data_IF_108339018275
#
_entry.id   IF_108339018275
#
_cell.length_a   1.000
_cell.length_b   1.000
_cell.length_c   1.000
_cell.angle_alpha   90.00
_cell.angle_beta   90.00
_cell.angle_gamma   90.00
#
_symmetry.space_group_name_H-M   'P 1'
#
loop_
_entity.id
_entity.type
_entity.pdbx_description
1 polymer ?
#
# COMPACT_ATOMS: atom_id res chain seq x y z
N UNK A 1 -30.29 -8.63 -22.47
CA UNK A 1 -29.20 -7.36 -22.16
C UNK A 1 -28.16 -7.18 -20.91
N UNK A 2 -26.95 -7.83 -21.86
CA UNK A 2 -26.25 -7.92 -20.70
C UNK A 2 -25.59 -7.05 -19.67
N UNK A 3 -25.65 -7.10 -18.69
CA UNK A 3 -25.30 -7.14 -17.25
C UNK A 3 -23.48 -6.95 -17.42
N UNK A 4 -23.38 -5.68 -18.39
CA UNK A 4 -22.11 -5.37 -18.59
C UNK A 4 -21.30 -4.91 -16.88
N UNK A 5 -20.44 -5.78 -16.44
CA UNK A 5 -20.03 -5.15 -15.19
C UNK A 5 -19.87 -4.28 -14.91
N UNK A 6 -20.67 -3.86 -13.68
CA UNK A 6 -20.55 -1.90 -13.47
C UNK A 6 -19.39 -1.38 -12.64
N UNK A 7 -18.12 -2.26 -12.87
CA UNK A 7 -16.94 -2.05 -12.61
C UNK A 7 -15.98 -2.43 -13.58
N UNK A 8 -15.09 -1.38 -14.03
CA UNK A 8 -14.69 -1.56 -15.38
C UNK A 8 -13.13 -1.21 -14.38
N UNK A 9 -12.25 -2.61 -13.85
CA UNK A 9 -10.87 -2.53 -13.70
C UNK A 9 -10.16 -2.45 -15.32
N UNK A 10 -9.23 -1.25 -15.46
CA UNK A 10 -8.53 -1.78 -16.53
C UNK A 10 -6.86 -1.93 -16.31
N UNK A 11 -6.45 -2.28 -16.64
CA UNK A 11 -5.28 -3.04 -16.52
C UNK A 11 -4.14 -1.92 -17.53
N UNK A 12 -2.97 -1.24 -16.86
CA UNK A 12 -1.72 -0.39 -18.03
C UNK A 12 -0.46 -1.34 -17.48
N UNK A 13 0.07 -1.36 -18.02
CA UNK A 13 1.30 -1.47 -17.73
C UNK A 13 2.58 0.01 -17.88
N UNK A 14 3.27 0.31 -17.15
CA UNK A 14 4.36 0.69 -17.23
C UNK A 14 5.92 0.46 -17.52
N UNK A 15 6.40 0.84 -18.59
CA UNK A 15 7.35 0.72 -18.92
C UNK A 15 8.43 1.35 -18.50
N UNK A 16 9.79 0.72 -17.56
CA UNK A 16 10.69 1.77 -16.30
C UNK A 16 12.01 1.16 -17.35
N UNK A 17 13.05 1.70 -16.61
CA UNK A 17 14.40 1.20 -16.96
C UNK A 17 15.01 -0.25 -16.69
N UNK A 18 15.38 -0.62 -18.28
CA UNK A 18 15.76 -2.15 -18.27
C UNK A 18 14.84 -2.64 -18.87
N UNK A 19 13.91 -2.17 -19.50
CA UNK A 19 12.52 -3.08 -20.29
C UNK A 19 11.54 -3.76 -19.14
N UNK A 20 12.51 -3.08 -17.59
CA UNK A 20 11.10 -3.59 -16.72
C UNK A 20 9.50 -3.09 -16.25
N UNK A 21 8.59 -3.87 -16.44
CA UNK A 21 6.96 -3.93 -16.32
C UNK A 21 6.77 -3.49 -15.02
N UNK A 22 5.71 -2.25 -14.82
CA UNK A 22 4.80 -2.33 -13.81
C UNK A 22 3.80 -2.37 -13.72
N UNK A 23 2.71 -3.24 -13.18
CA UNK A 23 1.33 -3.46 -13.70
C UNK A 23 0.49 -2.64 -12.91
N UNK A 24 -0.55 -1.83 -13.19
CA UNK A 24 -1.38 -0.50 -12.40
C UNK A 24 -2.96 -1.12 -13.14
N UNK A 25 -3.69 -1.53 -12.00
CA UNK A 25 -4.66 -1.14 -12.35
C UNK A 25 -5.89 -0.46 -11.98
N UNK A 26 -6.50 0.17 -12.88
CA UNK A 26 -7.24 1.17 -12.48
C UNK A 26 -8.98 1.31 -12.40
N UNK A 27 -9.27 1.40 -10.93
CA UNK A 27 -11.09 1.50 -10.95
C UNK A 27 -11.58 2.75 -10.72
N UNK A 28 -12.25 2.97 -11.66
CA UNK A 28 -13.25 4.25 -11.90
C UNK A 28 -14.38 4.31 -11.22
N UNK A 29 -14.55 5.21 -11.06
CA UNK A 29 -16.27 5.49 -9.92
C UNK A 29 -17.42 5.42 -10.89
N UNK A 30 -18.45 4.73 -11.15
CA UNK A 30 -19.61 5.13 -11.56
C UNK A 30 -20.25 6.15 -12.08
N UNK A 31 -20.70 6.55 -13.06
CA UNK A 31 -20.99 8.06 -13.58
C UNK A 31 -21.83 8.98 -12.50
N UNK A 32 -22.71 8.30 -11.78
CA UNK A 32 -23.95 8.70 -10.37
C UNK A 32 -23.07 8.97 -9.28
N UNK A 33 -21.65 8.09 -9.32
CA UNK A 33 -21.20 8.02 -7.72
C UNK A 33 -20.70 9.79 -7.32
N UNK A 34 -20.24 9.80 -6.13
CA UNK A 34 -20.01 11.60 -5.52
C UNK A 34 -19.23 11.68 -5.99
N UNK A 35 -19.10 13.05 -6.08
CA UNK A 35 -17.62 13.74 -7.15
C UNK A 35 -16.31 13.60 -5.67
N UNK A 36 -15.18 13.20 -6.05
CA UNK A 36 -14.03 13.52 -5.58
C UNK A 36 -12.95 14.28 -5.97
N UNK A 37 -12.10 14.95 -5.46
CA UNK A 37 -11.01 15.68 -5.75
C UNK A 37 -9.78 14.75 -6.20
N UNK A 38 -9.13 14.21 -5.10
CA UNK A 38 -7.90 12.91 -4.95
C UNK A 38 -8.59 11.74 -5.90
N UNK A 39 -7.50 11.47 -6.31
CA UNK A 39 -6.92 9.60 -6.94
C UNK A 39 -6.48 9.16 -5.93
N UNK A 40 -6.94 7.92 -5.35
CA UNK A 40 -6.55 7.30 -4.39
C UNK A 40 -4.99 6.76 -4.94
N UNK A 41 -3.91 6.32 -4.61
CA UNK A 41 -3.49 5.58 -4.82
C UNK A 41 -3.43 4.15 -3.70
N UNK A 42 -3.21 2.75 -3.68
CA UNK A 42 -2.98 1.60 -2.63
C UNK A 42 -1.93 1.29 -3.43
N UNK A 43 -0.64 1.71 -2.26
CA UNK A 43 0.22 0.72 -2.17
C UNK A 43 0.24 -0.89 -1.05
N UNK A 44 0.38 -1.57 -1.90
CA UNK A 44 0.05 -2.93 -1.01
C UNK A 44 1.38 -3.31 -0.24
N UNK A 45 1.13 -4.04 0.94
CA UNK A 45 2.09 -4.25 1.99
C UNK A 45 3.01 -5.44 1.51
N UNK A 46 3.74 -5.78 2.33
CA UNK A 46 4.72 -6.93 2.04
C UNK A 46 3.87 -8.41 1.30
N UNK A 47 3.97 -8.99 0.39
CA UNK A 47 3.71 -10.43 -0.02
C UNK A 47 1.83 -10.34 -0.56
N UNK A 48 1.60 -8.97 -0.55
CA UNK A 48 0.32 -8.56 -1.02
C UNK A 48 0.33 -8.06 -2.13
N UNK A 49 -0.61 -8.55 -3.17
CA UNK A 49 -0.54 -8.18 -4.71
C UNK A 49 -2.16 -7.33 -4.59
N UNK A 50 -1.97 -6.36 -5.77
CA UNK A 50 -3.06 -5.30 -6.14
C UNK A 50 -4.42 -6.18 -6.44
N UNK A 51 -4.63 -7.44 -6.69
CA UNK A 51 -5.84 -7.96 -6.68
C UNK A 51 -6.60 -8.39 -5.15
N UNK A 52 -5.49 -8.58 -4.10
CA UNK A 52 -5.79 -8.39 -2.88
C UNK A 52 -6.80 -7.14 -1.90
N UNK A 53 -6.54 -5.99 -3.06
CA UNK A 53 -7.33 -4.61 -2.79
C UNK A 53 -8.81 -4.37 -3.81
N UNK A 54 -8.86 -5.49 -4.15
CA UNK A 54 -10.25 -5.71 -5.00
C UNK A 54 -11.77 -4.94 -4.24
N UNK A 55 -12.06 -5.80 -3.03
CA UNK A 55 -12.61 -5.44 -2.27
C UNK A 55 -12.75 -3.98 -1.69
N UNK A 56 -11.33 -3.36 -1.22
CA UNK A 56 -10.93 -1.80 -0.93
C UNK A 56 -10.94 -0.83 -1.78
N UNK A 57 -10.85 -1.17 -3.20
CA UNK A 57 -11.10 -0.60 -4.12
C UNK A 57 -12.54 -0.52 -4.61
N UNK A 58 -13.67 -1.39 -4.77
CA UNK A 58 -14.51 -1.22 -4.76
C UNK A 58 -15.30 -0.51 -3.75
N UNK A 59 -15.34 -0.24 -2.52
CA UNK A 59 -15.66 0.72 -1.37
C UNK A 59 -15.31 2.02 -1.83
N UNK A 60 -13.96 2.32 -2.29
CA UNK A 60 -13.34 3.70 -2.39
C UNK A 60 -14.14 3.74 -3.86
N UNK A 61 -14.24 3.10 -4.78
CA UNK A 61 -14.93 3.83 -5.87
C UNK A 61 -16.28 3.58 -6.15
N UNK A 62 -17.29 3.03 -4.96
CA UNK A 62 -18.66 3.21 -4.88
C UNK A 62 -18.65 4.67 -4.17
N UNK A 63 -17.72 5.21 -3.41
CA UNK A 63 -17.45 6.36 -2.51
C UNK A 63 -17.44 7.54 -3.81
N UNK A 64 -17.07 7.63 -4.68
CA UNK A 64 -16.53 8.05 -5.87
C UNK A 64 -15.20 8.57 -6.21
N UNK A 65 -14.47 7.74 -5.42
CA UNK A 65 -12.89 7.85 -5.90
C UNK A 65 -12.41 6.93 -6.95
N UNK A 66 -11.45 7.37 -7.79
CA UNK A 66 -10.84 7.08 -8.58
C UNK A 66 -9.64 6.12 -7.95
N UNK A 67 -9.33 5.26 -8.39
CA UNK A 67 -8.50 4.27 -7.17
C UNK A 67 -7.35 3.50 -8.55
N UNK A 68 -6.20 3.44 -7.85
CA UNK A 68 -4.92 3.19 -8.56
C UNK A 68 -4.26 1.91 -7.49
N UNK A 69 -4.46 0.78 -8.52
CA UNK A 69 -3.70 -0.31 -7.56
C UNK A 69 -2.06 -1.22 -7.94
N UNK A 70 -0.80 -1.19 -8.03
CA UNK A 70 0.18 -1.47 -8.66
C UNK A 70 0.76 -2.70 -7.71
N UNK A 71 1.35 -3.57 -8.19
CA UNK A 71 2.80 -4.31 -7.80
C UNK A 71 3.68 -3.78 -8.44
N UNK A 72 4.95 -3.84 -6.96
CA UNK A 72 6.24 -3.25 -6.98
C UNK A 72 6.51 -4.39 -7.83
N UNK A 73 7.98 -3.82 -8.68
CA UNK A 73 9.16 -4.28 -8.96
C UNK A 73 9.43 -5.70 -8.19
N UNK A 74 10.01 -6.55 -8.48
CA UNK A 74 10.84 -7.34 -7.81
C UNK A 74 9.46 -8.08 -7.00
N UNK A 75 8.43 -7.70 -7.12
CA UNK A 75 7.76 -8.29 -5.89
C UNK A 75 6.24 -9.35 -6.53
N UNK A 76 5.95 -9.67 -5.15
CA UNK A 76 4.59 -10.67 -5.79
C UNK A 76 3.99 -10.16 -6.60
N UNK A 77 3.18 -10.55 -7.88
CA UNK A 77 1.99 -10.05 -8.50
C UNK A 77 2.19 -10.42 -10.13
N UNK A 78 2.32 -9.33 -10.84
CA UNK A 78 2.29 -8.99 -12.51
C UNK A 78 3.36 -8.08 -13.26
N UNK A 79 3.89 -7.61 -11.96
CA UNK A 79 5.37 -6.97 -12.33
C UNK A 79 6.22 -7.35 -12.20
N UNK A 80 7.75 -6.84 -13.41
CA UNK A 80 8.65 -7.51 -13.50
C UNK A 80 9.28 -7.82 -12.44
N UNK A 81 10.47 -8.92 -12.62
CA UNK A 81 11.16 -9.75 -11.75
C UNK A 81 10.39 -10.42 -10.55
N UNK A 82 11.46 -11.16 -9.34
CA UNK A 82 11.66 -11.99 -8.45
C UNK A 82 11.67 -11.42 -7.50
N UNK A 83 10.84 -11.98 -6.26
CA UNK A 83 11.24 -11.37 -4.89
C UNK A 83 12.09 -11.69 -3.85
N UNK A 84 13.31 -12.36 -4.42
CA UNK A 84 14.34 -12.42 -4.17
C UNK A 84 15.20 -11.21 -3.97
N UNK A 85 14.79 -10.50 -5.23
CA UNK A 85 15.48 -9.41 -5.88
C UNK A 85 14.66 -7.88 -5.03
N UNK A 86 13.79 -8.13 -4.51
CA UNK A 86 13.38 -6.98 -3.63
C UNK A 86 14.09 -6.33 -2.79
N UNK A 87 13.92 -5.22 -2.69
CA UNK A 87 14.30 -4.31 -1.87
C UNK A 87 13.13 -3.08 -1.92
N UNK A 88 13.73 -2.39 -0.34
CA UNK A 88 13.11 -1.44 0.08
C UNK A 88 13.11 -0.01 -0.79
N UNK A 89 14.22 0.32 -1.49
CA UNK A 89 14.65 1.27 -3.05
C UNK A 89 14.25 1.03 -3.97
N UNK A 90 13.73 -0.27 -4.30
CA UNK A 90 12.98 -1.10 -5.67
C UNK A 90 11.51 -0.62 -5.90
N UNK A 91 10.87 -0.85 -3.79
CA UNK A 91 9.76 -0.26 -3.35
C UNK A 91 9.21 0.73 -3.97
N UNK A 92 10.44 1.90 -3.12
CA UNK A 92 10.12 3.06 -3.58
C UNK A 92 10.40 3.46 -5.20
N UNK A 93 11.11 3.23 -5.75
CA UNK A 93 10.79 3.27 -7.14
C UNK A 93 10.21 2.72 -8.01
N UNK A 94 8.90 2.34 -7.41
CA UNK A 94 7.93 1.49 -8.46
C UNK A 94 7.06 2.18 -7.83
N UNK A 95 6.42 2.40 -6.39
CA UNK A 95 6.14 3.77 -6.48
C UNK A 95 6.14 5.56 -6.88
N UNK A 96 7.15 5.84 -7.03
CA UNK A 96 7.63 7.01 -7.87
C UNK A 96 7.07 7.14 -9.20
N UNK A 97 7.51 5.77 -10.04
CA UNK A 97 7.16 5.34 -11.04
C UNK A 97 5.93 5.79 -11.48
N UNK A 98 4.94 4.85 -10.93
CA UNK A 98 3.55 5.04 -10.62
C UNK A 98 2.88 6.85 -10.81
N UNK A 99 3.35 7.21 -9.22
CA UNK A 99 3.03 8.89 -9.20
C UNK A 99 3.69 9.48 -10.62
N UNK A 100 4.46 9.75 -11.41
CA UNK A 100 4.91 9.90 -12.38
C UNK A 100 4.39 9.91 -13.65
N UNK A 101 3.92 8.47 -13.68
CA UNK A 101 2.96 8.09 -14.64
C UNK A 101 1.66 8.95 -14.68
N UNK A 102 0.98 9.07 -13.39
CA UNK A 102 -0.44 9.23 -12.92
C UNK A 102 -0.52 11.10 -13.66
N UNK A 103 1.37 11.56 -13.64
CA UNK A 103 1.27 13.10 -13.32
C UNK A 103 1.31 13.29 -15.25
N UNK A 104 1.68 12.79 -15.74
CA UNK A 104 2.09 12.09 -16.91
C UNK A 104 0.60 12.57 -17.49
N UNK A 105 -0.60 11.77 -17.31
CA UNK A 105 -1.68 11.95 -17.36
C UNK A 105 -2.43 13.28 -16.68
N UNK A 106 -1.77 14.36 -16.38
CA UNK A 106 -2.46 15.22 -15.74
C UNK A 106 -3.41 14.77 -14.51
N UNK A 107 -2.92 13.38 -13.53
CA UNK A 107 -3.54 13.62 -12.54
C UNK A 107 -2.31 13.93 -11.68
N UNK A 108 -3.05 14.52 -10.80
CA UNK A 108 -2.19 15.83 -10.30
C UNK A 108 -2.59 15.49 -8.39
N UNK A 109 -4.49 15.68 -7.86
CA UNK A 109 -4.57 15.43 -6.81
C UNK A 109 -4.59 14.27 -6.34
N UNK A 110 -3.73 13.42 -5.80
CA UNK A 110 -2.89 12.48 -5.31
C UNK A 110 -3.30 11.71 -3.55
N UNK A 111 -4.05 11.23 -3.57
CA UNK A 111 -4.31 10.89 -1.82
C UNK A 111 -3.93 9.57 -2.07
N UNK A 112 -2.73 9.15 -0.86
CA UNK A 112 -2.45 7.47 -0.66
C UNK A 112 -2.88 6.95 0.55
N UNK A 113 -2.78 5.68 0.10
CA UNK A 113 -3.04 4.48 1.18
C UNK A 113 -2.10 3.78 0.91
N UNK A 114 -0.80 3.35 2.13
CA UNK A 114 -0.01 2.05 2.02
C UNK A 114 -0.38 1.74 3.45
N UNK A 115 -0.42 0.15 3.19
CA UNK A 115 -0.34 -0.82 4.54
C UNK A 115 1.08 -1.62 4.47
N UNK A 116 1.16 -1.84 6.21
CA UNK A 116 2.65 -2.66 6.34
C UNK A 116 3.86 -1.91 6.13
N UNK A 117 4.59 -2.75 5.42
CA UNK A 117 6.07 -2.38 4.98
C UNK A 117 5.80 -1.00 3.85
N UNK A 118 4.62 -1.14 2.76
CA UNK A 118 4.59 0.12 2.09
C UNK A 118 4.45 1.21 2.65
N UNK A 119 4.02 1.34 3.72
CA UNK A 119 4.36 2.47 4.56
C UNK A 119 5.14 2.97 4.80
N UNK A 120 6.23 2.36 5.15
CA UNK A 120 7.37 2.33 5.61
C UNK A 120 8.34 3.17 4.12
N UNK A 121 7.96 2.48 2.98
CA UNK A 121 8.20 2.88 1.68
C UNK A 121 7.81 4.69 1.19
N UNK A 122 5.94 4.65 1.61
CA UNK A 122 5.64 5.91 1.49
C UNK A 122 6.29 7.34 1.99
N UNK A 123 6.68 6.84 3.45
CA UNK A 123 6.87 8.11 4.54
C UNK A 123 8.74 8.37 3.59
N UNK A 124 9.46 7.43 3.21
CA UNK A 124 10.39 7.96 2.45
C UNK A 124 10.54 8.33 1.11
N UNK A 125 8.98 8.69 0.51
CA UNK A 125 9.25 8.66 -0.73
C UNK A 125 8.18 10.27 -0.76
N UNK A 126 8.01 10.56 0.30
CA UNK A 126 6.74 11.93 0.39
C UNK A 126 7.59 13.36 0.07
N UNK A 127 9.07 12.99 0.29
CA UNK A 127 9.89 14.73 -0.05
C UNK A 127 10.33 14.22 -1.53
N UNK A 128 9.65 13.34 -2.19
CA UNK A 128 10.15 13.56 -4.05
C UNK A 128 8.44 13.44 -4.37
N UNK A 129 7.57 13.34 -4.38
CA UNK A 129 6.18 13.14 -4.84
C UNK A 129 4.98 13.85 -4.08
N UNK A 130 4.11 14.60 -4.88
CA UNK A 130 3.34 15.09 -4.31
C UNK A 130 2.13 14.68 -4.16
N UNK A 131 1.26 14.40 -2.60
CA UNK A 131 0.02 13.93 -2.93
C UNK A 131 -0.57 15.04 -1.53
N UNK A 132 -1.72 14.96 -1.77
CA UNK A 132 -2.65 15.89 -0.86
C UNK A 132 -2.76 15.02 0.33
N UNK A 133 -2.67 13.82 0.70
CA UNK A 133 -2.74 13.60 2.08
C UNK A 133 -2.05 12.26 1.89
N UNK A 134 -1.93 11.41 3.00
CA UNK A 134 -1.64 9.60 3.56
C UNK A 134 -2.37 9.33 4.57
N UNK A 135 -2.71 8.24 4.41
CA UNK A 135 -3.89 7.18 5.29
C UNK A 135 -2.67 5.80 5.12
N UNK A 136 -2.21 5.45 6.81
CA UNK A 136 -1.61 4.18 7.00
C UNK A 136 -1.87 3.04 7.48
N UNK A 137 -2.10 1.48 7.44
CA UNK A 137 -2.95 0.82 7.83
C UNK A 137 -2.03 0.11 8.20
N UNK A 138 -1.66 -0.55 9.55
CA UNK A 138 -0.46 -1.21 10.10
C UNK A 138 0.70 -0.74 9.58
N UNK A 139 1.12 0.43 9.87
CA UNK A 139 2.42 0.97 8.62
C UNK A 139 3.37 0.74 9.74
N UNK A 140 4.69 -0.12 8.89
CA UNK A 140 6.03 -0.06 9.71
C UNK A 140 6.84 1.26 9.71
N UNK A 141 6.58 1.69 10.86
CA UNK A 141 7.96 2.59 11.22
C UNK A 141 8.80 2.83 11.73
N UNK A 142 9.66 0.89 12.57
CA UNK A 142 10.76 0.55 12.66
C UNK A 142 10.95 -0.76 11.92
N UNK A 143 11.63 -0.80 10.68
CA UNK A 143 11.59 -2.04 10.34
C UNK A 143 12.48 -2.98 10.87
N UNK A 144 13.24 -2.77 11.69
CA UNK A 144 14.29 -3.67 12.12
C UNK A 144 13.35 -4.62 13.24
N UNK A 145 12.46 -3.95 14.02
CA UNK A 145 11.56 -4.26 15.28
C UNK A 145 10.72 -5.53 14.31
N UNK A 146 10.13 -4.83 13.56
CA UNK A 146 9.05 -5.51 12.38
C UNK A 146 9.95 -6.92 12.01
N UNK A 147 10.87 -6.98 11.60
CA UNK A 147 11.65 -7.92 10.76
C UNK A 147 12.06 -8.99 11.98
N UNK A 148 12.86 -8.38 12.88
CA UNK A 148 13.00 -9.42 14.40
C UNK A 148 11.83 -10.09 15.06
N UNK A 149 10.75 -9.18 15.22
CA UNK A 149 9.25 -9.77 15.38
C UNK A 149 8.81 -10.85 14.74
N UNK A 150 8.95 -10.98 12.92
CA UNK A 150 8.13 -11.47 12.03
C UNK A 150 9.85 -12.85 11.93
N UNK A 151 10.82 -12.54 11.93
CA UNK A 151 11.78 -13.97 11.76
C UNK A 151 12.52 -14.29 13.10
N UNK A 152 12.11 -13.97 14.52
CA UNK A 152 12.07 -14.34 15.58
C UNK A 152 13.87 -14.32 16.42
N UNK A 153 14.57 -13.02 15.31
CA UNK A 153 16.14 -12.78 15.86
C UNK A 153 16.05 -11.42 14.93
N UNK A 154 16.97 -10.43 15.03
CA UNK A 154 17.61 -9.28 14.61
C UNK A 154 18.67 -9.91 13.68
N UNK A 155 17.65 -9.70 12.38
CA UNK A 155 18.09 -10.13 11.51
C UNK A 155 19.83 -8.86 10.85
N UNK A 156 19.13 -7.77 10.71
CA UNK A 156 19.88 -6.54 10.13
C UNK A 156 21.05 -6.31 11.07
N UNK A 157 21.38 -6.77 12.50
CA UNK A 157 22.56 -7.22 13.07
C UNK A 157 23.39 -7.88 12.93
N UNK A 158 23.30 -9.04 11.89
CA UNK A 158 24.21 -9.67 11.60
C UNK A 158 25.14 -9.26 10.95
N UNK A 159 26.26 -10.01 10.88
CA UNK A 159 27.41 -9.53 9.58
C UNK A 159 26.86 -10.47 7.88
N UNK A 160 27.43 -9.12 7.17
CA UNK A 160 26.61 -9.50 6.11
C UNK A 160 27.03 -11.33 5.03
N UNK A 161 28.24 -11.48 5.40
CA UNK A 161 29.00 -12.46 4.90
C UNK A 161 28.44 -13.61 6.80
N UNK A 162 27.58 -13.81 7.13
CA UNK A 162 26.94 -14.96 8.08
C UNK A 162 25.45 -14.81 7.55
N UNK A 163 24.40 -14.00 6.85
CA UNK A 163 23.56 -14.14 6.55
C UNK A 163 23.37 -15.55 5.31
N UNK A 164 21.93 -16.11 5.55
CA UNK A 164 22.01 -16.99 4.74
C UNK A 164 21.34 -16.14 3.71
N UNK A 165 21.27 -17.56 2.19
CA UNK A 165 21.07 -17.16 0.53
C UNK A 165 19.83 -15.84 0.71
N UNK A 166 18.53 -17.10 1.85
CA UNK A 166 17.75 -16.19 1.40
C UNK A 166 16.82 -16.28 2.92
N UNK A 167 15.81 -15.51 3.62
CA UNK A 167 15.08 -15.51 4.08
C UNK A 167 13.69 -15.90 3.93
N UNK A 168 12.81 -16.49 4.72
CA UNK A 168 11.57 -16.38 4.80
C UNK A 168 10.53 -15.71 5.38
N UNK A 169 10.06 -15.51 4.82
CA UNK A 169 9.70 -13.65 5.32
C UNK A 169 8.17 -13.67 4.19
N UNK A 170 6.84 -14.07 5.49
CA UNK A 170 5.31 -14.51 5.42
C UNK A 170 5.82 -15.48 3.77
N UNK A 171 5.91 -16.41 4.02
CA UNK A 171 6.14 -17.83 2.62
C UNK A 171 6.85 -18.00 1.24
N UNK A 172 7.68 -15.94 1.85
CA UNK A 172 8.13 -15.54 0.63
C UNK A 172 9.32 -15.84 0.77
N UNK A 173 10.42 -16.09 -0.14
CA UNK A 173 11.99 -16.17 -0.27
C UNK A 173 12.37 -14.73 -0.56
N UNK A 174 12.91 -13.96 0.92
CA UNK A 174 13.38 -12.68 0.20
C UNK A 174 15.39 -12.99 0.42
N UNK A 175 15.73 -12.27 -0.64
CA UNK A 175 17.16 -12.36 -0.67
C UNK A 175 17.94 -11.71 0.48
N UNK A 176 18.47 -12.45 1.18
CA UNK A 176 18.96 -11.79 2.70
C UNK A 176 19.83 -10.85 2.52
N UNK A 177 20.83 -10.85 1.50
CA UNK A 177 22.04 -10.02 1.51
C UNK A 177 21.30 -8.66 0.85
N UNK A 178 21.00 -8.72 -0.19
CA UNK A 178 20.56 -7.24 -1.03
C UNK A 178 19.88 -6.83 -0.03
N UNK A 179 18.55 -7.28 0.32
CA UNK A 179 17.81 -6.39 0.89
C UNK A 179 17.95 -6.08 2.39
N UNK A 180 19.23 -6.79 3.13
CA UNK A 180 19.88 -6.27 4.11
C UNK A 180 21.12 -5.00 3.29
N UNK A 181 21.63 -5.20 2.76
CA UNK A 181 22.30 -4.01 2.26
C UNK A 181 21.69 -2.73 1.89
N UNK A 182 20.47 -2.92 1.31
CA UNK A 182 19.73 -1.88 0.72
C UNK A 182 19.31 -1.46 2.25
N UNK A 183 18.79 -1.87 3.51
CA UNK A 183 18.16 -1.29 4.26
C UNK A 183 19.50 -0.87 5.29
N UNK A 184 20.23 -1.30 5.23
CA UNK A 184 21.68 -0.10 6.29
C UNK A 184 22.26 0.99 5.30
N UNK A 185 22.13 0.71 3.60
CA UNK A 185 23.31 1.81 2.97
C UNK A 185 21.95 3.10 2.55
N UNK A 186 20.65 2.35 2.85
CA UNK A 186 19.89 3.58 2.37
C UNK A 186 18.83 4.42 3.71
N UNK A 187 18.80 3.53 4.64
CA UNK A 187 18.60 4.14 6.55
C UNK A 187 17.11 3.53 6.30
N UNK A 188 16.91 2.63 6.28
CA UNK A 188 15.52 2.02 5.93
C UNK A 188 15.13 1.21 7.36
N UNK A 189 15.80 0.99 7.99
CA UNK A 189 15.92 0.02 9.39
C UNK A 189 15.23 0.47 10.55
N UNK A 190 15.31 1.66 11.25
CA UNK A 190 14.82 2.27 12.31
C UNK A 190 13.29 2.99 12.39
N UNK A 191 13.12 3.20 13.43
CA UNK A 191 12.53 4.72 14.12
C UNK A 191 12.73 5.69 13.64
N UNK A 192 14.38 6.24 13.81
CA UNK A 192 14.91 7.50 13.94
C UNK A 192 15.25 7.87 12.46
N UNK A 193 15.36 6.71 11.58
CA UNK A 193 15.64 6.74 9.83
C UNK A 193 13.81 7.30 9.37
N UNK A 194 12.93 6.72 10.13
CA UNK A 194 11.79 7.06 9.55
C UNK A 194 11.42 8.65 9.83
N UNK A 195 11.52 9.05 11.65
CA UNK A 195 11.51 10.16 11.80
C UNK A 195 12.13 11.32 10.93
N UNK A 196 13.56 10.75 10.43
CA UNK A 196 14.27 11.83 9.65
C UNK A 196 13.99 12.17 8.14
N UNK A 197 13.13 10.92 7.61
CA UNK A 197 12.18 11.49 6.48
C UNK A 197 10.90 11.93 6.51
N UNK A 198 10.61 12.36 7.63
CA UNK A 198 9.12 12.58 7.87
C UNK A 198 9.27 14.06 8.51
N UNK A 199 10.55 14.53 9.16
CA UNK A 199 10.52 15.46 10.17
C UNK A 199 9.97 16.68 9.71
N UNK A 200 10.38 17.21 8.34
CA UNK A 200 10.04 18.71 7.78
C UNK A 200 8.78 18.46 6.30
N UNK A 201 8.07 17.24 6.73
CA UNK A 201 6.75 17.14 5.76
C UNK A 201 5.47 17.87 6.60
N UNK A 202 4.78 18.16 5.97
CA UNK A 202 3.72 19.38 6.08
C UNK A 202 2.31 18.91 5.33
N UNK A 203 2.36 17.48 5.42
CA UNK A 203 0.97 16.44 4.67
C UNK A 203 -0.18 16.04 5.77
N UNK A 204 -1.46 16.35 5.88
CA UNK A 204 -2.57 15.88 6.51
C UNK A 204 -2.04 13.47 6.81
N UNK A 205 -2.39 13.23 8.16
CA UNK A 205 -2.48 11.95 7.47
C UNK A 205 -3.16 11.37 8.74
N UNK A 206 -3.58 10.47 8.26
CA UNK A 206 -4.32 9.37 9.25
C UNK A 206 -3.75 7.96 9.18
N UNK A 207 -3.26 7.64 10.73
CA UNK A 207 -2.99 6.21 10.98
C UNK A 207 -3.76 5.23 11.11
N UNK A 208 -3.71 4.19 10.85
CA UNK A 208 -4.70 2.88 11.41
C UNK A 208 -3.63 2.42 12.00
N UNK A 209 -3.97 2.04 13.21
CA UNK A 209 -3.40 0.91 14.03
C UNK A 209 -3.65 -0.32 14.59
N UNK A 210 -3.47 -1.88 14.79
CA UNK A 210 -4.39 -2.38 14.96
C UNK A 210 -3.89 -2.96 16.66
N UNK A 211 -4.89 -3.05 17.42
CA UNK A 211 -4.87 -3.15 18.88
C UNK A 211 -4.06 -4.45 19.34
N UNK A 212 -3.65 -5.61 18.94
CA UNK A 212 -2.94 -6.92 18.98
C UNK A 212 -1.85 -6.79 17.75
N UNK A 213 -1.55 -5.78 18.03
CA UNK A 213 -0.02 -5.76 16.54
C UNK A 213 0.77 -5.79 17.37
N UNK A 214 1.68 -7.06 16.73
CA UNK A 214 2.72 -7.58 17.18
C UNK A 214 3.96 -7.16 16.85
N UNK A 215 3.49 -6.59 15.24
CA UNK A 215 4.81 -6.65 14.50
C UNK A 215 5.46 -4.87 14.23
N UNK A 216 3.88 -3.84 14.49
CA UNK A 216 3.72 -2.78 14.74
C UNK A 216 4.03 -2.48 15.91
N UNK A 217 4.73 -1.00 16.96
CA UNK A 217 4.02 -0.96 17.85
C UNK A 217 3.17 0.54 17.72
N UNK A 218 2.23 0.71 18.65
CA UNK A 218 1.59 2.04 18.55
C UNK A 218 2.22 3.00 18.86
N UNK A 219 3.24 2.97 20.27
CA UNK A 219 3.82 3.94 20.80
C UNK A 219 4.82 4.42 19.70
N UNK A 220 5.30 3.94 19.17
CA UNK A 220 6.66 4.06 17.85
C UNK A 220 5.84 5.12 17.16
N UNK A 221 4.33 4.84 16.73
CA UNK A 221 3.64 5.47 15.44
C UNK A 221 3.68 6.87 16.15
N UNK A 222 3.07 6.98 17.42
CA UNK A 222 2.99 8.03 18.13
C UNK A 222 3.81 8.89 18.21
N UNK A 223 4.87 8.34 18.16
CA UNK A 223 6.20 9.08 18.42
C UNK A 223 7.12 9.49 17.01
N UNK A 224 6.78 8.79 15.82
CA UNK A 224 6.95 9.42 15.04
C UNK A 224 6.18 10.49 14.41
N UNK A 225 4.59 10.63 14.61
CA UNK A 225 3.72 11.27 14.82
C UNK A 225 3.50 12.56 15.35
N UNK A 226 4.40 12.10 16.23
CA UNK A 226 4.45 13.26 17.43
C UNK A 226 5.79 14.33 17.38
N UNK A 227 6.85 13.72 15.90
CA UNK A 227 8.21 13.97 15.84
C UNK A 227 8.23 15.06 14.30
N UNK A 228 6.80 14.88 13.40
CA UNK A 228 6.44 15.58 12.53
C UNK A 228 6.08 16.88 12.33
N UNK A 229 6.47 17.63 11.33
CA UNK A 229 6.17 19.27 11.16
C UNK A 229 4.34 19.24 11.16
N UNK A 230 4.10 18.21 10.80
CA UNK A 230 2.80 18.44 10.27
C UNK A 230 1.47 18.15 11.95
N UNK A 231 0.15 19.50 11.61
CA UNK A 231 -0.35 19.05 13.19
C UNK A 231 -1.43 18.61 12.94
N UNK A 232 -1.31 17.91 11.47
CA UNK A 232 -2.57 17.57 11.07
C UNK A 232 -2.94 15.92 10.76
N UNK A 233 -2.39 15.40 12.24
CA UNK A 233 -2.25 14.40 12.46
C UNK A 233 -2.99 13.45 13.27
N UNK A 234 -4.06 12.50 12.67
CA UNK A 234 -4.75 11.60 13.63
C UNK A 234 -4.29 10.43 13.97
N UNK A 235 -4.80 9.23 14.79
CA UNK A 235 -4.19 7.47 15.20
C UNK A 235 -5.50 7.39 15.50
N UNK A 236 -6.36 6.32 14.88
CA UNK A 236 -7.13 5.38 15.03
C UNK A 236 -6.91 3.82 15.13
N UNK A 237 -7.81 3.28 16.26
CA UNK A 237 -7.02 2.11 16.11
C UNK A 237 -8.45 1.10 15.72
N UNK A 238 -8.00 0.13 15.14
CA UNK A 238 -8.95 -1.01 14.88
C UNK A 238 -9.01 -2.03 16.06
N UNK A 239 -9.92 -2.46 16.61
CA UNK A 239 -10.66 -2.90 17.83
C UNK A 239 -10.38 -4.22 17.08
N UNK A 240 -9.71 -5.36 17.57
CA UNK A 240 -9.74 -6.81 17.83
C UNK A 240 -9.22 -7.21 16.04
N UNK A 241 -8.29 -5.99 16.04
CA UNK A 241 -7.49 -6.87 14.66
C UNK A 241 -5.99 -6.98 15.31
N UNK A 242 -5.47 -7.92 14.16
CA UNK A 242 -3.88 -7.95 14.27
C UNK A 242 -3.22 -7.61 13.42
N UNK A 243 -1.99 -7.46 12.91
CA UNK A 243 -1.06 -6.91 11.74
C UNK A 243 -1.78 -7.67 10.20
N UNK A 244 -2.63 -8.58 10.58
CA UNK A 244 -3.38 -9.37 9.35
C UNK A 244 -5.08 -8.75 9.28
N UNK A 245 -4.68 -7.69 8.63
CA UNK A 245 -6.47 -7.05 8.90
C UNK A 245 -7.32 -7.94 8.28
N UNK A 246 -6.67 -9.23 7.09
CA UNK A 246 -7.41 -10.26 6.40
C UNK A 246 -7.88 -11.65 7.23
N UNK A 247 -7.54 -11.81 8.57
CA UNK A 247 -7.48 -12.68 9.29
C UNK A 247 -9.28 -12.96 9.60
N UNK A 248 -10.10 -12.11 9.54
CA UNK A 248 -11.54 -11.61 10.24
C UNK A 248 -12.27 -10.75 9.09
N UNK A 249 -13.08 -11.49 9.05
CA UNK A 249 -14.09 -10.71 7.91
C UNK A 249 -14.44 -9.46 8.58
N UNK A 250 -14.82 -9.42 9.69
CA UNK A 250 -15.65 -8.36 10.44
C UNK A 250 -14.60 -7.16 10.53
N UNK A 251 -13.10 -7.77 11.03
CA UNK A 251 -12.13 -6.43 10.90
C UNK A 251 -11.66 -6.04 9.40
N UNK A 252 -12.01 -7.04 8.53
CA UNK A 252 -11.30 -6.55 7.15
C UNK A 252 -12.71 -5.55 7.23
N UNK A 253 -14.08 -5.54 6.93
CA UNK A 253 -15.11 -4.82 6.66
C UNK A 253 -15.11 -3.92 7.42
N UNK A 254 -14.66 -3.85 8.51
CA UNK A 254 -14.56 -2.67 9.68
C UNK A 254 -13.07 -1.60 8.87
N UNK A 255 -12.00 -2.12 8.73
CA UNK A 255 -11.00 -1.31 7.68
C UNK A 255 -11.12 -0.52 6.62
N UNK A 256 -11.78 -1.51 5.57
CA UNK A 256 -12.70 -1.31 4.45
C UNK A 256 -13.59 0.08 4.80
N UNK A 257 -14.37 0.08 5.74
CA UNK A 257 -15.47 0.97 5.88
C UNK A 257 -14.42 2.35 6.84
N UNK A 258 -13.23 2.18 7.70
CA UNK A 258 -12.34 3.28 8.29
C UNK A 258 -11.91 3.86 7.04
N UNK A 259 -11.40 3.43 6.07
CA UNK A 259 -10.50 4.15 5.31
C UNK A 259 -10.70 4.65 3.92
N UNK A 260 -12.30 4.06 3.75
CA UNK A 260 -13.10 4.88 3.08
C UNK A 260 -13.88 6.16 3.52
N UNK A 261 -13.69 6.26 4.65
CA UNK A 261 -14.55 7.27 5.92
C UNK A 261 -13.24 8.26 5.70
N UNK A 262 -12.27 7.78 6.42
CA UNK A 262 -11.47 8.60 6.15
C UNK A 262 -10.37 9.65 5.07
N UNK A 263 -10.20 8.81 3.52
CA UNK A 263 -10.34 8.79 2.26
C UNK A 263 -11.32 10.03 1.77
N UNK A 264 -12.72 9.87 2.53
CA UNK A 264 -13.85 10.99 2.08
C UNK A 264 -13.27 12.49 3.66
N UNK A 265 -12.75 12.56 4.44
CA UNK A 265 -12.85 13.04 4.97
C UNK A 265 -11.62 13.62 4.76
N UNK A 266 -10.93 13.54 4.25
CA UNK A 266 -9.13 14.07 3.77
C UNK A 266 -9.64 14.67 2.31
N UNK A 267 -10.07 14.27 1.27
CA UNK A 267 -10.64 14.71 0.12
C UNK A 267 -11.46 15.84 0.53
N UNK A 268 -11.81 16.15 1.68
CA UNK A 268 -12.54 17.53 2.37
C UNK A 268 -12.08 17.97 3.28
N UNK A 269 -10.72 17.86 3.08
CA UNK A 269 -9.74 18.57 4.04
C UNK A 269 -9.94 18.58 5.78
N UNK A 270 -10.39 17.47 6.13
CA UNK A 270 -10.88 16.86 7.31
C UNK A 270 -10.30 16.05 8.04
N UNK A 271 -10.11 15.53 9.12
CA UNK A 271 -9.43 14.36 10.03
C UNK A 271 -10.25 13.21 10.61
N UNK A 272 -11.85 14.35 10.71
CA UNK A 272 -12.44 13.64 11.84
C UNK A 272 -13.58 12.40 10.67
N UNK A 273 -13.19 11.08 10.94
CA UNK A 273 -14.00 10.05 9.71
C UNK A 273 -15.31 9.62 10.30
N UNK A 274 -15.99 10.51 10.93
CA UNK A 274 -17.85 10.92 10.88
C UNK A 274 -18.22 11.16 10.07
N UNK A 275 -18.18 10.28 9.04
CA UNK A 275 -18.70 10.38 7.25
C UNK A 275 -19.56 9.42 6.87
N UNK A 276 -20.60 9.74 6.49
CA UNK A 276 -21.30 8.56 5.66
C UNK A 276 -20.70 8.49 4.62
N UNK A 277 -20.95 6.96 4.46
CA UNK A 277 -20.46 5.93 3.30
C UNK A 277 -21.81 5.38 2.36
N UNK A 278 -21.08 5.12 1.16
CA UNK A 278 -22.26 3.76 0.63
C UNK A 278 -21.28 2.70 0.40
N UNK A 279 -22.09 1.74 0.97
CA UNK A 279 -21.44 0.36 1.55
C UNK A 279 -21.57 -0.34 0.23
N UNK A 280 -20.86 -1.18 -0.40
CA UNK A 280 -20.86 -1.92 -1.53
C UNK A 280 -21.93 -3.08 -1.21
N UNK A 281 -22.69 -4.08 -2.12
CA UNK A 281 -23.64 -5.35 -1.37
C UNK A 281 -22.27 -5.86 -1.26
N UNK A 282 -22.71 -7.27 -0.73
CA UNK A 282 -21.76 -8.56 -0.90
C UNK A 282 -21.71 -9.22 -2.37
N UNK A 283 -22.70 -8.75 -3.24
CA UNK A 283 -22.58 -8.97 -4.47
C UNK A 283 -21.48 -8.69 -5.27
N UNK A 284 -21.81 -7.17 -5.25
CA UNK A 284 -20.81 -6.68 -5.93
C UNK A 284 -19.28 -6.87 -5.25
N UNK A 285 -19.05 -7.19 -4.03
CA UNK A 285 -17.76 -7.62 -3.42
C UNK A 285 -17.32 -8.41 -4.02
N UNK A 286 -17.86 -9.56 -4.44
CA UNK A 286 -17.48 -10.61 -5.01
C UNK A 286 -17.24 -10.54 -6.66
N UNK A 287 -18.17 -9.93 -6.77
CA UNK A 287 -18.14 -9.68 -8.81
C UNK A 287 -16.53 -9.22 -9.03
N UNK A 288 -16.47 -7.91 -8.39
CA UNK A 288 -15.00 -7.41 -8.00
C UNK A 288 -13.41 -8.13 -8.44
N UNK A 289 -13.96 -8.69 -7.25
CA UNK A 289 -12.81 -10.26 -7.10
C UNK A 289 -12.99 -11.28 -8.11
N UNK A 290 -13.86 -11.66 -8.10
CA UNK A 290 -13.46 -12.74 -9.66
C UNK A 290 -13.31 -12.14 -10.49
N UNK A 291 -14.17 -11.11 -11.03
CA UNK A 291 -13.02 -10.04 -12.78
C UNK A 291 -11.73 -10.04 -12.11
N UNK A 292 -11.05 -9.47 -11.03
CA UNK A 292 -9.79 -9.36 -11.18
C UNK A 292 -9.00 -10.31 -11.11
N UNK A 293 -9.22 -11.54 -10.32
CA UNK A 293 -8.87 -12.90 -10.70
C UNK A 293 -9.17 -13.08 -12.12
N UNK A 294 -10.04 -13.07 -13.07
CA UNK A 294 -10.24 -13.26 -14.13
C UNK A 294 -8.99 -13.08 -15.18
N UNK A 295 -9.01 -11.42 -14.89
CA UNK A 295 -8.09 -10.76 -15.70
C UNK A 295 -6.52 -10.93 -15.47
N UNK A 296 -6.75 -11.38 -13.91
CA UNK A 296 -5.45 -11.60 -13.82
C UNK A 296 -4.59 -12.86 -14.69
N UNK A 297 -5.41 -14.02 -14.30
CA UNK A 297 -5.09 -15.11 -15.28
C UNK A 297 -5.42 -14.77 -16.74
N UNK A 298 -6.04 -14.02 -17.24
CA UNK A 298 -5.79 -13.88 -18.98
C UNK A 298 -4.41 -13.33 -19.13
N UNK A 299 -3.84 -12.45 -18.41
CA UNK A 299 -2.56 -11.13 -18.15
C UNK A 299 -1.71 -12.15 -18.37
N UNK A 300 -1.49 -13.13 -17.01
CA UNK A 300 -0.50 -14.31 -17.25
C UNK A 300 -0.33 -15.56 -18.08
N UNK A 301 -1.37 -16.13 -18.74
CA UNK A 301 -1.61 -16.86 -20.26
C UNK A 301 -1.11 -16.19 -21.38
N UNK A 302 -1.74 -14.99 -21.12
CA UNK A 302 -0.75 -13.96 -22.40
C UNK A 302 0.59 -13.75 -22.26
N UNK A 303 1.06 -13.75 -21.07
CA UNK A 303 2.51 -13.68 -20.84
C UNK A 303 3.15 -14.87 -21.38
N UNK A 304 2.82 -15.93 -21.03
CA UNK A 304 3.04 -17.65 -21.62
C UNK A 304 3.14 -17.99 -22.62
N UNK A 305 2.19 -17.12 -23.28
CA UNK A 305 2.00 -17.50 -25.10
C UNK A 305 2.91 -16.71 -26.22
N UNK A 306 3.59 -15.55 -25.66
CA UNK A 306 4.67 -14.68 -26.33
C UNK A 306 5.93 -15.23 -25.87
N UNK A 307 6.25 -16.00 -24.59
CA UNK A 307 7.99 -17.02 -24.24
C UNK A 307 8.17 -17.65 -25.10
#
# INVERSE_FOLDING_TARGET
MENESRYKTIDHIICVEGNKKIHVWETRPEEDSPKRNNTIIIASGFGRRMDHFAGLAEYLSRNGFHVIRYDSLHHVGLSSGTIDEFTMSIGKQSLLAVVDWLTTRKINNLGMLASSLSARIAYASLSEINVSFLITAVGVVNLRYTLERALGFDYLSLPIDELPNNLDFEGHKLGAEVFARDCLDFGWEDLASTINHMMYLDIPLIAFTANNDNWVKQDEVITLLSNIRSNRCKIYSLLGSSHDLGENLVVLRNFYQSVTKAAIAMDNDRLDIDVDIIEPSFEHLTIATVNERRMKIEIENQAISLS
#
